data_IF_078523268405
#
_entry.id   IF_078523268405
#
_cell.length_a   1.000
_cell.length_b   1.000
_cell.length_c   1.000
_cell.angle_alpha   90.00
_cell.angle_beta   90.00
_cell.angle_gamma   90.00
#
_symmetry.space_group_name_H-M   'P 1'
#
loop_
_entity.id
_entity.type
_entity.pdbx_description
1 polymer ?
#
# COMPACT_ATOMS: atom_id res chain seq x y z
N UNK A 1 -36.02 -18.74 25.41
CA UNK A 1 -35.36 -19.42 24.60
C UNK A 1 -33.85 -18.80 23.65
N UNK A 2 -32.82 -18.84 23.61
CA UNK A 2 -31.91 -18.19 22.85
C UNK A 2 -32.24 -17.96 21.13
N UNK A 3 -32.07 -17.32 20.33
CA UNK A 3 -33.09 -17.04 19.15
C UNK A 3 -31.29 -17.35 18.31
N UNK A 4 -31.22 -18.75 18.02
CA UNK A 4 -30.16 -18.83 17.28
C UNK A 4 -30.71 -18.51 15.31
N UNK A 5 -29.78 -17.78 15.26
CA UNK A 5 -29.85 -17.26 13.66
C UNK A 5 -28.31 -16.76 13.05
N UNK A 6 -28.86 -17.41 11.71
CA UNK A 6 -27.47 -17.80 11.22
C UNK A 6 -26.97 -16.64 10.14
N UNK A 7 -25.64 -16.36 10.06
CA UNK A 7 -25.11 -15.64 9.33
C UNK A 7 -25.66 -15.42 8.09
N UNK A 8 -26.55 -13.91 7.44
CA UNK A 8 -26.89 -14.02 6.58
C UNK A 8 -26.02 -13.26 5.00
N UNK A 9 -25.03 -13.11 5.59
CA UNK A 9 -24.25 -13.17 4.25
C UNK A 9 -23.58 -14.20 3.39
N UNK A 10 -23.61 -14.42 2.35
CA UNK A 10 -23.79 -15.34 1.46
C UNK A 10 -22.51 -15.90 1.22
N UNK A 11 -21.56 -15.25 1.53
CA UNK A 11 -20.14 -15.46 0.26
C UNK A 11 -19.60 -16.03 2.23
N UNK A 12 -19.80 -15.88 3.28
CA UNK A 12 -18.98 -16.89 4.51
C UNK A 12 -19.48 -18.67 3.96
N UNK A 13 -20.25 -19.09 3.35
CA UNK A 13 -20.43 -20.43 2.91
C UNK A 13 -19.74 -20.47 1.69
N UNK A 14 -18.87 -20.04 1.15
CA UNK A 14 -18.45 -19.97 -0.22
C UNK A 14 -17.15 -20.72 -0.24
N UNK A 15 -16.55 -20.55 0.43
CA UNK A 15 -15.13 -21.23 0.91
C UNK A 15 -14.12 -20.16 -0.33
N UNK A 16 -13.99 -18.96 0.21
CA UNK A 16 -13.53 -17.92 -0.53
C UNK A 16 -12.55 -16.57 0.44
N UNK A 17 -12.54 -17.33 1.59
CA UNK A 17 -11.92 -16.55 2.19
C UNK A 17 -12.41 -15.25 2.55
N UNK A 18 -13.81 -15.49 2.72
CA UNK A 18 -14.42 -14.02 3.39
C UNK A 18 -14.38 -14.51 5.02
N UNK A 19 -14.90 -13.55 5.45
CA UNK A 19 -14.97 -13.09 6.99
C UNK A 19 -15.57 -12.04 7.55
N UNK A 20 -16.65 -11.23 6.71
CA UNK A 20 -17.27 -10.30 6.75
C UNK A 20 -18.39 -9.80 5.50
N UNK A 21 -18.76 -9.04 5.78
CA UNK A 21 -19.40 -8.11 7.09
C UNK A 21 -20.83 -7.91 7.18
N UNK A 22 -21.62 -7.32 6.14
CA UNK A 22 -23.03 -7.03 7.04
C UNK A 22 -23.77 -7.09 5.52
N UNK A 23 -24.61 -7.57 5.74
CA UNK A 23 -25.88 -7.43 4.78
C UNK A 23 -27.08 -6.34 4.92
N UNK A 24 -27.53 -5.51 4.06
CA UNK A 24 -28.99 -4.72 4.75
C UNK A 24 -30.21 -5.17 3.17
N UNK A 25 -30.91 -4.50 3.40
CA UNK A 25 -32.22 -4.42 2.35
C UNK A 25 -33.08 -3.10 2.99
N UNK A 26 -33.43 -2.29 2.33
CA UNK A 26 -33.93 -1.51 2.22
C UNK A 26 -35.25 -1.23 0.95
N UNK A 27 -36.67 -1.17 1.07
CA UNK A 27 -38.06 -1.38 0.28
C UNK A 27 -37.49 -0.77 -0.98
N UNK A 28 -36.77 0.38 -1.01
CA UNK A 28 -36.74 1.33 -2.04
C UNK A 28 -34.95 1.25 -2.67
N UNK A 29 -33.82 0.73 -1.77
CA UNK A 29 -32.31 0.40 -1.99
C UNK A 29 -32.69 -1.40 -2.41
N UNK A 30 -33.44 -2.10 -2.15
CA UNK A 30 -33.42 -3.27 -2.26
C UNK A 30 -32.08 -3.53 -1.20
N UNK A 31 -31.19 -5.32 -1.84
CA UNK A 31 -30.75 -5.79 -1.77
C UNK A 31 -29.33 -5.18 -0.94
N UNK A 32 -28.54 -5.17 -0.22
CA UNK A 32 -26.89 -4.98 -0.26
C UNK A 32 -26.06 -5.36 0.71
N UNK A 33 -24.88 -5.72 0.27
CA UNK A 33 -23.94 -6.41 1.17
C UNK A 33 -22.63 -5.49 1.25
N UNK A 34 -22.32 -5.37 2.26
CA UNK A 34 -20.89 -5.11 2.83
C UNK A 34 -19.84 -6.00 3.40
N UNK A 35 -18.76 -6.52 2.37
CA UNK A 35 -17.94 -7.75 2.47
C UNK A 35 -16.63 -7.48 2.41
N UNK A 36 -15.93 -8.79 3.52
CA UNK A 36 -14.66 -8.75 3.13
C UNK A 36 -13.71 -10.07 3.07
N UNK A 37 -12.69 -10.10 2.30
CA UNK A 37 -12.43 -11.14 1.78
C UNK A 37 -10.88 -11.01 2.56
N UNK A 38 -10.18 -12.04 2.85
CA UNK A 38 -8.63 -11.98 3.25
C UNK A 38 -8.08 -13.68 2.49
N UNK A 39 -6.97 -13.24 1.54
CA UNK A 39 -6.06 -14.74 1.32
C UNK A 39 -4.50 -14.13 1.41
N UNK A 40 -3.85 -15.17 1.78
CA UNK A 40 -2.75 -14.55 1.93
C UNK A 40 -2.64 -13.13 3.32
N UNK A 41 -1.60 -12.70 3.07
CA UNK A 41 -1.42 -11.41 3.23
C UNK A 41 -2.49 -10.41 2.64
N UNK A 42 -3.65 -10.23 1.85
CA UNK A 42 -4.25 -9.52 1.15
C UNK A 42 -5.55 -9.13 1.67
N UNK A 43 -6.00 -8.17 1.92
CA UNK A 43 -7.57 -8.09 2.45
C UNK A 43 -8.07 -7.24 1.27
N UNK A 44 -9.27 -7.43 0.72
CA UNK A 44 -10.46 -6.59 0.24
C UNK A 44 -11.48 -6.64 0.71
N UNK A 45 -11.84 -5.46 0.93
CA UNK A 45 -13.58 -5.17 1.36
C UNK A 45 -14.39 -4.46 0.21
N UNK A 46 -15.37 -4.97 -0.22
CA UNK A 46 -16.41 -4.33 -1.16
C UNK A 46 -17.75 -3.78 -0.58
N UNK A 47 -18.35 -2.56 -0.93
CA UNK A 47 -19.56 -2.04 -0.60
C UNK A 47 -20.46 -2.28 -1.81
N UNK A 48 -21.76 -3.02 -1.73
CA UNK A 48 -22.90 -2.92 -3.34
C UNK A 48 -24.20 -2.77 -2.63
N UNK A 49 -24.60 -1.84 -3.11
CA UNK A 49 -26.33 -2.09 -3.12
C UNK A 49 -26.90 -1.78 -4.76
N UNK A 50 -28.12 -2.02 -3.97
CA UNK A 50 -29.19 -1.62 -5.14
C UNK A 50 -29.10 -3.29 -5.83
N UNK A 51 -29.27 -4.49 -5.41
CA UNK A 51 -29.27 -5.35 -5.89
C UNK A 51 -30.81 -5.93 -6.01
N UNK A 52 -31.58 -6.29 -6.98
CA UNK A 52 -33.13 -6.71 -6.99
C UNK A 52 -33.46 -8.05 -6.06
N UNK A 53 -32.07 -9.19 -6.27
CA UNK A 53 -32.38 -10.53 -5.35
C UNK A 53 -31.37 -10.34 -4.22
N UNK A 54 -31.85 -11.33 -3.53
CA UNK A 54 -30.25 -11.69 -2.51
C UNK A 54 -29.70 -12.48 -3.50
N UNK A 55 -30.49 -13.43 -4.66
CA UNK A 55 -29.16 -14.18 -5.21
C UNK A 55 -27.94 -13.33 -6.52
N UNK A 56 -28.42 -12.05 -6.99
CA UNK A 56 -27.86 -10.90 -7.16
C UNK A 56 -26.55 -10.92 -6.67
N UNK A 57 -27.26 -10.45 -5.65
CA UNK A 57 -26.04 -9.52 -4.36
C UNK A 57 -25.09 -10.83 -4.13
N UNK A 58 -25.47 -12.43 -4.37
CA UNK A 58 -24.10 -13.20 -3.78
C UNK A 58 -23.66 -12.97 -4.81
N UNK A 59 -23.99 -13.00 -6.28
CA UNK A 59 -23.06 -13.54 -7.21
C UNK A 59 -22.72 -12.11 -7.87
N UNK A 60 -22.80 -11.10 -8.11
CA UNK A 60 -21.84 -9.93 -7.97
C UNK A 60 -20.97 -9.33 -7.29
N UNK A 61 -21.69 -9.64 -5.55
CA UNK A 61 -20.11 -8.98 -4.60
C UNK A 61 -18.98 -10.55 -5.16
N UNK A 62 -19.40 -11.82 -5.21
CA UNK A 62 -18.52 -12.37 -5.91
C UNK A 62 -17.53 -12.20 -6.67
N UNK A 63 -18.27 -11.77 -7.61
CA UNK A 63 -17.81 -11.34 -8.90
C UNK A 63 -16.72 -10.01 -8.87
N UNK A 64 -17.20 -8.88 -8.29
CA UNK A 64 -16.74 -8.13 -8.05
C UNK A 64 -15.13 -8.22 -6.67
N UNK A 65 -15.13 -9.07 -5.50
CA UNK A 65 -14.48 -9.73 -5.27
C UNK A 65 -13.15 -10.20 -6.08
N UNK A 66 -13.55 -11.46 -6.28
CA UNK A 66 -13.18 -12.26 -7.21
C UNK A 66 -11.68 -11.45 -8.11
N UNK A 67 -13.11 -10.32 -9.21
CA UNK A 67 -12.20 -9.35 -9.94
C UNK A 67 -10.93 -9.14 -9.32
N UNK A 68 -11.06 -8.64 -8.04
CA UNK A 68 -10.02 -7.72 -7.10
C UNK A 68 -9.03 -8.31 -7.13
N UNK A 69 -9.04 -10.17 -6.53
CA UNK A 69 -8.31 -10.75 -6.10
C UNK A 69 -7.27 -11.22 -7.08
N UNK A 70 -8.01 -10.82 -8.30
CA UNK A 70 -7.22 -11.87 -9.86
C UNK A 70 -6.76 -10.67 -10.69
N UNK A 71 -7.11 -9.41 -10.52
CA UNK A 71 -6.73 -8.66 -11.45
C UNK A 71 -5.84 -7.47 -10.87
N UNK A 72 -5.80 -7.56 -9.18
CA UNK A 72 -5.04 -6.69 -8.88
C UNK A 72 -3.86 -7.13 -8.04
N UNK A 73 -2.99 -6.80 -7.77
CA UNK A 73 -1.87 -7.21 -6.85
C UNK A 73 -1.19 -6.03 -6.00
N UNK A 74 -0.93 -6.07 -5.01
CA UNK A 74 0.19 -5.54 -3.66
C UNK A 74 1.25 -5.91 -3.76
N UNK A 75 1.98 -4.81 -3.95
CA UNK A 75 3.47 -4.67 -4.23
C UNK A 75 4.13 -4.21 -2.91
N UNK A 76 4.36 -4.93 -2.27
CA UNK A 76 5.90 -3.66 -1.08
C UNK A 76 6.76 -3.20 -2.04
N UNK A 77 7.08 -1.88 -1.66
CA UNK A 77 7.87 -0.74 -2.35
C UNK A 77 9.11 -0.70 -1.39
N UNK A 78 8.85 -0.66 -0.27
CA UNK A 78 9.91 0.20 0.53
C UNK A 78 9.57 -0.62 2.05
N UNK A 79 10.61 -0.98 2.47
CA UNK A 79 10.60 -1.53 4.18
C UNK A 79 10.65 -0.41 5.21
N UNK A 80 9.69 -0.54 6.11
CA UNK A 80 9.99 0.42 7.26
C UNK A 80 11.74 0.15 7.47
N UNK A 81 12.01 1.21 7.77
CA UNK A 81 13.44 1.54 8.43
C UNK A 81 14.53 0.09 8.23
N UNK A 82 14.33 -0.48 6.74
CA UNK A 82 15.20 -0.68 6.24
C UNK A 82 16.24 0.24 4.99
N UNK A 83 17.24 0.00 4.89
CA UNK A 83 18.34 1.02 3.80
C UNK A 83 17.70 0.47 2.55
N UNK A 84 16.59 1.81 2.08
CA UNK A 84 15.92 1.63 0.74
C UNK A 84 16.88 1.73 -0.57
N UNK A 85 17.87 2.96 -0.39
CA UNK A 85 19.46 2.51 -1.19
C UNK A 85 20.01 4.07 -0.56
N UNK A 86 21.49 4.24 -1.41
CA UNK A 86 22.31 5.48 -1.02
C UNK A 86 21.96 6.43 -1.67
N UNK A 87 22.36 7.59 -1.20
CA UNK A 87 22.34 9.22 -2.04
C UNK A 87 23.67 9.87 -1.75
N UNK A 88 24.33 10.73 -2.24
CA UNK A 88 25.99 11.13 -2.22
C UNK A 88 25.65 12.18 -1.83
N UNK A 89 27.06 12.30 -0.97
CA UNK A 89 27.36 13.46 0.34
C UNK A 89 28.40 14.11 0.12
N UNK A 90 28.91 15.44 0.12
CA UNK A 90 29.63 15.96 -0.26
C UNK A 90 30.02 17.05 1.43
N UNK A 91 31.55 17.19 0.86
CA UNK A 91 32.62 17.71 2.25
C UNK A 91 32.03 16.60 3.61
N UNK A 92 31.35 15.84 3.35
CA UNK A 92 31.08 14.36 5.03
C UNK A 92 32.21 13.42 5.09
N UNK A 93 32.57 13.16 6.30
CA UNK A 93 33.02 11.88 6.69
C UNK A 93 33.26 10.46 5.66
N UNK A 94 31.98 10.30 5.20
CA UNK A 94 31.50 9.58 4.22
C UNK A 94 30.77 10.43 2.99
N UNK A 95 31.05 9.56 2.18
CA UNK A 95 31.16 10.11 0.33
C UNK A 95 29.32 9.54 0.29
N UNK A 96 28.62 8.86 0.76
CA UNK A 96 27.45 7.92 0.54
C UNK A 96 26.76 8.25 2.03
N UNK A 97 25.28 7.78 1.98
CA UNK A 97 24.44 7.75 3.09
C UNK A 97 23.45 7.19 2.65
N UNK A 98 22.95 5.52 3.41
CA UNK A 98 21.98 4.98 3.45
C UNK A 98 20.61 5.60 4.15
N UNK A 99 19.62 5.81 3.19
CA UNK A 99 18.51 6.37 3.14
C UNK A 99 17.23 5.44 3.83
N UNK A 100 16.16 5.46 4.48
CA UNK A 100 14.53 4.70 4.69
C UNK A 100 13.70 5.25 4.51
N UNK A 101 12.85 4.82 4.96
CA UNK A 101 11.20 5.04 5.31
C UNK A 101 10.85 4.77 6.49
N UNK A 102 10.29 5.55 6.93
CA UNK A 102 9.58 5.39 8.44
C UNK A 102 8.57 4.44 8.20
N UNK A 103 7.59 3.87 7.28
CA UNK A 103 6.36 2.80 7.07
C UNK A 103 6.88 2.20 6.07
N UNK A 104 6.34 1.35 5.97
CA UNK A 104 5.98 -0.03 4.98
C UNK A 104 5.19 0.87 4.06
N UNK A 105 5.52 0.72 2.67
CA UNK A 105 5.42 1.43 1.42
C UNK A 105 4.43 0.50 1.09
N UNK A 106 3.37 0.19 0.50
CA UNK A 106 2.49 -0.68 -0.68
C UNK A 106 2.10 0.29 -1.81
N UNK A 107 1.44 -0.16 -2.91
CA UNK A 107 0.72 0.11 -3.92
C UNK A 107 0.20 -1.41 -4.32
N UNK A 108 -0.84 -0.90 -4.49
CA UNK A 108 -2.25 -1.96 -5.38
C UNK A 108 -2.24 -1.97 -6.46
N UNK A 109 -1.98 -2.10 -7.51
CA UNK A 109 -2.12 -1.67 -9.10
C UNK A 109 -2.25 -3.01 -10.34
N UNK A 110 -3.07 -2.76 -11.16
CA UNK A 110 -3.43 -3.82 -12.13
C UNK A 110 -2.68 -4.38 -12.19
N UNK A 111 -2.42 -6.22 -12.59
CA UNK A 111 -1.15 -6.96 -12.91
C UNK A 111 -0.64 -6.92 -14.24
N UNK A 112 -1.30 -6.73 -15.18
CA UNK A 112 -1.43 -6.23 -16.42
C UNK A 112 -0.43 -5.33 -17.29
N UNK A 113 -0.68 -4.28 -15.92
CA UNK A 113 -0.18 -2.99 -15.60
C UNK A 113 1.72 -2.44 -15.38
N UNK A 114 1.72 -3.98 -14.31
CA UNK A 114 3.09 -3.94 -13.33
C UNK A 114 4.11 -3.11 -14.56
N UNK A 115 4.55 -3.19 -15.09
CA UNK A 115 5.94 -2.56 -16.29
C UNK A 115 5.69 -1.36 -15.79
N UNK A 116 4.80 -0.47 -15.98
CA UNK A 116 4.30 1.02 -15.87
C UNK A 116 4.86 1.66 -14.36
N UNK A 117 4.69 0.54 -13.41
CA UNK A 117 4.91 1.00 -11.63
C UNK A 117 6.38 1.42 -11.82
N UNK A 118 7.27 2.12 -11.42
CA UNK A 118 8.23 3.03 -11.17
C UNK A 118 8.50 3.64 -9.59
N UNK A 119 9.91 3.59 -9.33
CA UNK A 119 10.14 4.24 -7.99
C UNK A 119 11.44 5.15 -8.26
N UNK A 120 11.26 6.78 -8.36
CA UNK A 120 12.46 7.25 -8.12
C UNK A 120 13.12 8.32 -6.74
N UNK A 121 14.24 7.84 -6.75
CA UNK A 121 14.85 8.90 -5.51
C UNK A 121 15.41 9.92 -6.47
N UNK A 122 14.55 11.33 -6.21
CA UNK A 122 14.50 12.65 -5.99
C UNK A 122 15.64 13.33 -4.69
N UNK A 123 16.69 13.68 -4.92
CA UNK A 123 17.41 14.66 -4.01
C UNK A 123 18.25 15.97 -4.79
N UNK A 124 18.32 17.01 -4.18
CA UNK A 124 19.45 17.96 -4.58
C UNK A 124 20.69 17.58 -4.11
N UNK A 125 21.66 16.91 -5.17
CA UNK A 125 22.78 15.78 -4.55
C UNK A 125 24.15 16.47 -5.29
N UNK A 126 25.17 16.68 -4.61
CA UNK A 126 25.60 16.01 -3.18
C UNK A 126 25.00 16.87 -2.38
N UNK A 127 24.47 15.61 -1.37
CA UNK A 127 23.66 16.32 -0.39
C UNK A 127 25.08 16.98 0.87
N UNK A 128 24.99 18.02 1.48
CA UNK A 128 26.41 18.79 2.11
C UNK A 128 26.13 18.31 3.50
N UNK A 129 27.44 17.70 3.63
CA UNK A 129 27.30 17.37 5.71
C UNK A 129 27.78 18.75 6.36
N UNK A 130 27.73 19.03 7.37
CA UNK A 130 27.10 17.93 8.34
C UNK A 130 25.40 17.37 8.28
N UNK A 131 25.17 15.75 8.23
CA UNK A 131 23.84 15.18 8.11
C UNK A 131 23.73 14.91 9.73
N UNK A 132 22.39 14.99 9.76
CA UNK A 132 21.95 14.48 11.38
C UNK A 132 21.27 13.16 10.86
N UNK A 133 20.86 12.23 12.02
CA UNK A 133 20.30 11.16 11.78
C UNK A 133 18.72 11.28 11.52
N UNK A 134 17.79 10.69 10.93
CA UNK A 134 16.47 10.88 10.39
C UNK A 134 16.72 12.75 10.18
N UNK A 135 17.78 13.28 9.28
CA UNK A 135 16.87 14.21 8.60
C UNK A 135 16.49 13.95 7.81
N UNK A 136 15.31 14.37 6.96
CA UNK A 136 14.77 14.45 5.30
C UNK A 136 15.62 14.98 4.65
N UNK A 137 16.17 13.98 3.98
CA UNK A 137 17.45 14.12 2.71
C UNK A 137 16.76 13.82 1.44
N UNK A 138 16.41 13.38 1.14
CA UNK A 138 15.51 12.52 -0.20
C UNK A 138 14.07 12.77 0.04
N UNK A 139 13.45 12.49 -1.56
CA UNK A 139 12.02 11.93 -1.70
C UNK A 139 12.22 10.84 -2.28
N UNK A 140 11.12 10.19 -2.35
CA UNK A 140 10.82 8.65 -2.80
C UNK A 140 9.41 9.14 -3.71
N UNK A 141 9.23 9.11 -5.05
CA UNK A 141 8.15 9.30 -6.31
C UNK A 141 8.02 8.08 -6.38
N UNK A 142 6.41 7.55 -6.36
CA UNK A 142 5.98 6.34 -6.96
C UNK A 142 5.77 7.25 -8.13
N UNK A 143 5.37 6.17 -9.29
CA UNK A 143 4.93 6.59 -10.69
C UNK A 143 3.96 5.59 -11.24
N UNK A 144 3.23 5.73 -11.23
CA UNK A 144 2.27 4.79 -12.30
C UNK A 144 1.50 5.20 -13.71
N UNK A 145 2.58 4.62 -14.85
CA UNK A 145 2.47 5.33 -16.11
C UNK A 145 3.42 6.85 -16.04
N UNK A 146 2.68 7.48 -16.35
CA UNK A 146 3.47 9.11 -16.03
C UNK A 146 2.71 9.63 -14.69
N UNK A 147 2.07 9.83 -13.88
CA UNK A 147 1.49 9.89 -12.82
C UNK A 147 2.07 9.44 -11.34
N UNK A 148 2.22 10.72 -10.87
CA UNK A 148 2.31 10.70 -9.22
C UNK A 148 1.29 9.51 -8.44
N UNK A 149 1.65 8.88 -7.93
CA UNK A 149 0.66 7.91 -7.11
C UNK A 149 1.01 7.68 -5.57
N UNK A 150 2.57 8.13 -5.14
CA UNK A 150 3.06 8.64 -3.84
C UNK A 150 4.19 9.19 -4.06
N UNK A 151 3.81 10.14 -2.86
CA UNK A 151 5.34 11.11 -2.57
C UNK A 151 6.05 10.72 -1.28
N UNK A 152 7.11 10.11 -0.57
CA UNK A 152 8.06 9.81 0.29
C UNK A 152 8.41 10.40 1.37
N UNK A 153 9.25 10.63 2.19
CA UNK A 153 10.18 11.39 2.69
C UNK A 153 10.85 10.07 2.82
N UNK A 154 12.51 10.37 2.46
CA UNK A 154 13.19 9.64 3.10
C UNK A 154 14.57 10.16 3.78
N UNK A 155 14.88 9.49 5.19
CA UNK A 155 15.18 10.00 6.11
C UNK A 155 16.72 9.26 5.82
N UNK A 156 17.88 10.37 6.86
CA UNK A 156 18.87 9.91 7.20
C UNK A 156 19.63 8.63 7.69
N UNK A 157 20.00 7.42 7.56
CA UNK A 157 19.92 6.32 8.68
C UNK A 157 21.14 6.81 9.61
N UNK A 158 22.28 8.01 9.38
CA UNK A 158 22.89 8.01 10.42
C UNK A 158 23.40 9.57 10.66
N UNK A 159 24.28 9.54 11.42
CA UNK A 159 24.87 10.58 11.53
C UNK A 159 25.82 11.30 10.07
N UNK A 160 26.12 12.55 9.47
CA UNK A 160 27.65 12.27 8.84
C UNK A 160 27.89 13.79 9.23
N UNK A 161 29.21 13.53 10.03
CA UNK A 161 29.92 15.04 10.24
C UNK A 161 30.85 15.39 9.03
N UNK A 162 30.82 16.59 8.95
CA UNK A 162 31.74 17.14 8.28
C UNK A 162 33.25 17.31 8.14
N UNK A 163 34.19 16.69 6.86
CA UNK A 163 35.35 16.48 6.84
C UNK A 163 36.14 17.74 7.07
N UNK A 164 37.16 17.35 8.31
CA UNK A 164 38.10 18.83 8.08
C UNK A 164 39.16 19.12 7.50
N UNK A 165 39.47 20.24 6.59
CA UNK A 165 40.28 20.30 5.45
C UNK A 165 41.71 20.55 5.83
N UNK A 166 41.82 20.24 7.40
CA UNK A 166 43.02 19.87 7.67
C UNK A 166 43.62 18.74 7.74
N UNK A 167 43.24 17.36 7.56
CA UNK A 167 43.81 16.51 7.38
C UNK A 167 43.84 15.45 6.43
N UNK A 168 44.59 16.36 5.01
CA UNK A 168 45.16 15.60 4.02
C UNK A 168 47.05 16.04 3.88
#
# INVERSE_FOLDING_TARGET
DPIKQGNRNPLLYKNIGADGIKTGYLSHEKYSLASSIKRKDRRLIADASGFKTKNERSKQSLKLLTWGLTKFETIKIAEKKENFTTVDVWHGKKNTLNVFVEEDIYKTIPKAKKKYLKAKVIYDGPITAPINKNDIVAELKIYFKDEIIGNYDLLASENIKKQNIISR
#
